data_IF_277945451944
#
_entry.id   IF_277945451944
#
_cell.length_a   1.000
_cell.length_b   1.000
_cell.length_c   1.000
_cell.angle_alpha   90.00
_cell.angle_beta   90.00
_cell.angle_gamma   90.00
#
_symmetry.space_group_name_H-M   'P 1'
#
loop_
_entity.id
_entity.type
_entity.pdbx_description
1 polymer ?
#
# COMPACT_ATOMS: atom_id res chain seq x y z
N UNK A 1 -12.06 -17.86 7.55
CA UNK A 1 -12.81 -16.48 8.26
C UNK A 1 -13.95 -16.46 7.14
N UNK A 2 -14.99 -16.13 7.52
CA UNK A 2 -15.99 -15.93 6.71
C UNK A 2 -15.66 -14.04 6.62
N UNK A 3 -16.36 -13.71 5.25
CA UNK A 3 -15.89 -12.31 4.72
C UNK A 3 -16.30 -11.00 5.45
N UNK A 4 -17.10 -11.03 6.39
CA UNK A 4 -17.80 -9.84 7.38
C UNK A 4 -16.58 -9.95 8.74
N UNK A 5 -16.71 -11.16 9.13
CA UNK A 5 -15.09 -11.36 10.00
C UNK A 5 -14.00 -10.93 9.76
N UNK A 6 -13.33 -11.42 8.31
CA UNK A 6 -12.49 -10.84 7.88
C UNK A 6 -12.02 -9.72 7.88
N UNK A 7 -13.54 -8.56 7.41
CA UNK A 7 -13.54 -7.15 7.25
C UNK A 7 -13.42 -6.73 8.50
N UNK A 8 -14.09 -6.94 9.70
CA UNK A 8 -14.55 -6.83 10.71
C UNK A 8 -12.58 -6.46 11.61
N UNK A 9 -12.63 -7.46 11.40
CA UNK A 9 -11.27 -7.85 12.54
C UNK A 9 -9.82 -7.37 12.03
N UNK A 10 -9.76 -6.94 11.11
CA UNK A 10 -9.06 -6.14 10.42
C UNK A 10 -7.87 -5.03 11.10
N UNK A 11 -6.84 -4.90 11.32
CA UNK A 11 -6.17 -3.91 11.83
C UNK A 11 -4.23 -3.81 10.85
N UNK A 12 -4.29 -2.42 11.14
CA UNK A 12 -2.83 -2.23 10.69
C UNK A 12 -2.21 -2.28 11.85
N UNK A 13 -0.93 -3.46 11.52
CA UNK A 13 0.19 -4.03 11.94
C UNK A 13 1.72 -3.16 12.27
N UNK A 14 1.79 -2.91 13.32
CA UNK A 14 3.17 -1.88 13.55
C UNK A 14 4.46 -2.52 13.08
N UNK A 15 4.20 -3.98 13.79
CA UNK A 15 5.59 -4.41 13.80
C UNK A 15 5.67 -5.89 12.85
N UNK A 16 6.17 -5.81 11.85
CA UNK A 16 6.02 -6.76 11.08
C UNK A 16 7.15 -7.64 10.69
N UNK A 17 7.08 -8.74 10.50
CA UNK A 17 8.41 -10.20 10.61
C UNK A 17 8.35 -11.08 9.11
N UNK A 18 9.33 -11.75 9.28
CA UNK A 18 9.19 -13.03 8.35
C UNK A 18 7.76 -13.83 9.16
N UNK A 19 7.78 -14.98 8.22
CA UNK A 19 7.56 -15.01 7.11
C UNK A 19 6.73 -14.02 6.00
N UNK A 20 6.65 -13.44 5.15
CA UNK A 20 5.81 -12.79 4.44
C UNK A 20 5.25 -13.58 3.20
N UNK A 21 3.73 -13.45 2.72
CA UNK A 21 3.65 -14.21 1.54
C UNK A 21 4.39 -14.88 0.46
N UNK A 22 4.30 -16.11 -0.22
CA UNK A 22 4.98 -17.02 -0.83
C UNK A 22 4.15 -16.04 -2.62
N UNK A 23 5.56 -16.21 -3.24
CA UNK A 23 4.83 -16.05 -4.62
C UNK A 23 3.07 -16.43 -5.04
N UNK A 24 3.02 -17.73 -4.88
CA UNK A 24 1.58 -18.41 -5.19
C UNK A 24 0.78 -17.59 -4.39
N UNK A 25 0.71 -17.20 -3.29
CA UNK A 25 0.23 -16.97 -2.22
C UNK A 25 -0.22 -15.51 -2.95
N UNK A 26 0.91 -14.50 -3.21
CA UNK A 26 0.65 -13.30 -3.96
C UNK A 26 0.00 -13.34 -5.25
N UNK A 27 0.16 -14.17 -6.30
CA UNK A 27 -0.66 -14.02 -7.59
C UNK A 27 -2.12 -14.41 -6.71
N UNK A 28 -3.11 -14.66 -5.87
CA UNK A 28 -3.94 -14.74 -5.26
C UNK A 28 -4.57 -13.57 -4.69
N UNK A 29 -3.79 -12.68 -3.93
CA UNK A 29 -3.98 -11.43 -3.15
C UNK A 29 -3.90 -10.59 -4.64
N UNK A 30 -3.05 -10.19 -5.79
CA UNK A 30 -3.09 -9.42 -6.83
C UNK A 30 -4.86 -10.14 -7.51
N UNK A 31 -4.99 -11.04 -7.55
CA UNK A 31 -6.35 -11.62 -8.12
C UNK A 31 -7.52 -10.92 -7.70
N UNK A 32 -7.28 -11.21 -6.09
CA UNK A 32 -8.31 -10.10 -5.98
C UNK A 32 -8.42 -8.98 -5.64
N UNK A 33 -7.36 -7.92 -5.72
CA UNK A 33 -6.98 -6.94 -6.07
C UNK A 33 -7.12 -6.36 -7.25
N UNK A 34 -7.33 -7.06 -8.13
CA UNK A 34 -7.80 -7.07 -10.03
C UNK A 34 -9.63 -6.83 -9.78
N UNK A 35 -9.95 -7.39 -8.44
CA UNK A 35 -11.62 -7.32 -8.25
C UNK A 35 -12.12 -5.97 -7.89
N UNK A 36 -11.24 -5.27 -8.19
CA UNK A 36 -11.80 -3.79 -7.65
C UNK A 36 -12.41 -2.86 -8.31
N UNK A 37 -14.17 -2.63 -8.39
CA UNK A 37 -14.63 -1.61 -9.23
C UNK A 37 -13.97 -0.82 -10.02
N UNK A 38 -14.05 -0.66 -11.56
CA UNK A 38 -13.27 0.09 -12.32
C UNK A 38 -13.99 0.49 -13.22
N UNK A 39 -14.33 1.93 -13.29
CA UNK A 39 -14.95 2.78 -14.37
C UNK A 39 -14.51 2.51 -15.54
N UNK A 40 -15.29 2.40 -16.69
CA UNK A 40 -15.12 2.07 -17.95
C UNK A 40 -13.88 0.66 -18.35
N UNK A 41 -13.80 0.36 -17.30
CA UNK A 41 -12.41 -0.81 -17.48
C UNK A 41 -10.39 -0.49 -17.51
N UNK A 42 -10.57 0.92 -17.55
CA UNK A 42 -9.80 2.11 -17.67
C UNK A 42 -7.54 0.95 -17.09
N UNK A 43 -8.36 0.18 -15.86
CA UNK A 43 -7.24 -0.49 -15.26
C UNK A 43 -6.09 0.33 -14.82
N UNK A 44 -6.54 1.65 -13.84
CA UNK A 44 -5.61 2.41 -13.57
C UNK A 44 -4.51 1.78 -12.51
N UNK A 45 -4.63 0.93 -11.58
CA UNK A 45 -4.25 0.17 -11.02
C UNK A 45 -2.98 -0.79 -11.21
N UNK A 46 -1.73 -0.69 -10.74
CA UNK A 46 -0.63 -1.29 -10.86
C UNK A 46 0.47 -1.68 -9.61
N UNK A 47 1.29 -2.69 -9.21
CA UNK A 47 1.40 -2.88 -8.29
C UNK A 47 3.28 -3.34 -8.56
N UNK A 48 4.05 -2.15 -7.69
CA UNK A 48 5.32 -2.61 -7.98
C UNK A 48 5.52 -3.55 -6.20
N UNK A 49 6.27 -4.88 -6.39
CA UNK A 49 6.59 -5.79 -5.64
C UNK A 49 7.84 -5.63 -4.71
N UNK A 50 8.08 -5.44 -3.66
CA UNK A 50 9.95 -5.34 -3.21
C UNK A 50 9.81 -6.07 -1.85
N UNK A 51 10.89 -7.01 -2.13
CA UNK A 51 11.40 -7.88 -1.29
C UNK A 51 12.71 -8.44 -1.26
N UNK A 52 13.44 -9.23 -0.32
CA UNK A 52 14.93 -9.13 -0.45
C UNK A 52 15.86 -8.16 -0.99
N UNK A 53 16.78 -8.17 -1.94
CA UNK A 53 17.39 -7.38 -2.70
C UNK A 53 16.78 -6.59 -2.96
N UNK A 54 15.45 -6.27 -3.48
CA UNK A 54 14.50 -5.38 -3.59
C UNK A 54 14.47 -3.97 -2.64
N UNK A 55 14.49 -4.53 -1.17
CA UNK A 55 14.20 -3.61 -0.12
C UNK A 55 15.77 -2.69 -0.11
N UNK A 56 16.80 -3.14 -0.72
CA UNK A 56 17.93 -2.50 -0.45
C UNK A 56 18.00 -1.04 -1.89
N UNK A 57 17.34 -1.38 -2.91
CA UNK A 57 17.02 -0.62 -3.83
C UNK A 57 16.07 0.62 -3.30
N UNK A 58 15.01 0.40 -2.71
CA UNK A 58 14.24 0.98 -2.44
C UNK A 58 15.12 2.18 -1.25
N UNK A 59 15.83 1.13 -0.17
CA UNK A 59 16.44 1.99 0.86
C UNK A 59 17.36 2.99 0.16
N UNK A 60 17.85 2.99 -0.80
CA UNK A 60 19.40 4.02 -1.73
C UNK A 60 17.59 4.82 -2.28
N UNK A 61 16.64 4.14 -2.56
CA UNK A 61 15.94 5.59 -3.28
C UNK A 61 15.61 6.27 -2.24
N UNK A 62 14.93 5.89 -1.39
CA UNK A 62 14.82 6.79 -0.10
C UNK A 62 15.70 7.67 0.87
N UNK A 63 16.90 6.69 0.60
CA UNK A 63 18.27 7.53 1.32
C UNK A 63 18.18 8.88 0.38
N UNK A 64 18.50 8.85 -1.36
CA UNK A 64 18.82 10.07 -2.20
C UNK A 64 17.91 11.11 -1.94
N UNK A 65 16.51 10.25 -2.14
CA UNK A 65 15.91 11.71 -1.73
C UNK A 65 15.58 12.30 -0.33
N UNK A 66 15.90 11.88 0.84
CA UNK A 66 16.58 12.87 2.04
C UNK A 66 17.60 13.27 1.61
N UNK A 67 18.70 13.50 0.67
CA UNK A 67 19.42 14.08 0.43
C UNK A 67 19.17 14.93 -0.31
N UNK A 68 18.26 14.70 -1.43
CA UNK A 68 17.75 16.05 -2.67
C UNK A 68 16.75 17.06 -1.60
N UNK A 69 16.84 16.61 -0.33
CA UNK A 69 15.53 18.17 0.18
C UNK A 69 16.62 18.40 1.33
N UNK A 70 17.67 18.03 1.47
CA UNK A 70 18.68 18.84 2.84
C UNK A 70 18.34 18.50 4.01
N UNK A 71 17.54 17.27 4.24
CA UNK A 71 17.46 16.96 5.53
C UNK A 71 18.66 16.48 6.33
N UNK A 72 17.84 16.44 7.38
CA UNK A 72 19.14 16.42 8.43
C UNK A 72 19.69 14.53 8.47
N UNK A 73 20.39 14.44 8.93
CA UNK A 73 21.39 12.97 9.13
C UNK A 73 20.10 11.79 9.54
N UNK A 74 19.57 12.34 10.60
CA UNK A 74 18.60 11.55 11.08
C UNK A 74 17.28 11.41 10.65
N UNK A 75 16.92 11.95 9.80
CA UNK A 75 15.40 12.08 8.64
C UNK A 75 16.14 11.21 7.30
N UNK A 76 17.72 11.22 7.06
CA UNK A 76 17.89 10.40 5.96
C UNK A 76 18.33 8.90 6.45
N UNK A 77 18.63 8.93 7.86
CA UNK A 77 18.75 7.61 8.47
C UNK A 77 17.52 6.79 8.77
N UNK A 78 16.21 8.01 8.78
CA UNK A 78 14.94 7.22 9.25
C UNK A 78 14.65 6.86 7.64
N UNK A 79 14.44 7.74 6.78
CA UNK A 79 14.16 7.49 5.50
C UNK A 79 15.17 6.05 4.27
N UNK A 80 15.94 5.60 4.96
CA UNK A 80 17.17 4.49 4.39
C UNK A 80 16.43 3.52 5.28
N UNK A 81 15.89 3.48 6.09
CA UNK A 81 15.63 2.21 6.98
C UNK A 81 14.37 2.07 7.02
N UNK A 82 13.20 3.21 6.17
CA UNK A 82 11.97 2.87 6.51
C UNK A 82 11.39 1.52 5.87
N UNK A 83 12.22 1.03 4.26
CA UNK A 83 11.58 -0.16 3.48
C UNK A 83 12.13 -1.45 4.61
N UNK A 84 12.77 -1.43 5.70
CA UNK A 84 12.81 -2.72 6.46
C UNK A 84 12.22 -2.66 7.90
N UNK A 85 10.60 -1.97 7.92
CA UNK A 85 9.80 -2.18 8.61
C UNK A 85 8.74 -3.52 8.44
N UNK A 86 9.48 -3.70 7.41
CA UNK A 86 8.43 -5.53 6.95
C UNK A 86 9.47 -6.11 5.82
N UNK A 87 8.98 -7.35 5.61
CA UNK A 87 10.41 -8.12 4.94
C UNK A 87 9.41 -8.62 3.64
N UNK A 88 8.35 -7.57 2.83
CA UNK A 88 8.04 -7.23 2.17
C UNK A 88 6.65 -5.94 2.04
N UNK A 89 7.10 -5.03 0.61
CA UNK A 89 6.15 -3.90 0.46
C UNK A 89 5.68 -4.37 -0.97
N UNK A 90 4.82 -3.86 -1.28
CA UNK A 90 3.97 -3.46 -1.69
C UNK A 90 3.77 -2.19 -2.58
N UNK A 91 4.30 -1.27 -3.25
CA UNK A 91 3.75 0.10 -4.32
C UNK A 91 2.88 0.31 -4.69
N UNK A 92 1.65 1.01 -4.58
CA UNK A 92 0.36 1.24 -4.80
C UNK A 92 0.77 2.01 -5.67
N UNK A 93 0.81 2.12 -7.29
CA UNK A 93 0.56 2.49 -8.57
C UNK A 93 -0.42 3.12 -9.10
N UNK A 94 -1.01 4.35 -8.87
CA UNK A 94 -2.27 4.61 -10.38
C UNK A 94 -2.11 5.12 -11.33
N UNK A 95 -2.37 4.67 -12.47
CA UNK A 95 -2.16 5.44 -14.00
C UNK A 95 -3.01 6.08 -13.99
N UNK A 96 -3.12 7.22 -14.96
CA UNK A 96 -4.02 8.24 -14.66
C UNK A 96 -3.98 8.05 -16.48
N UNK A 97 -5.48 7.82 -17.12
CA UNK A 97 -5.22 7.67 -18.04
C UNK A 97 -6.66 8.96 -18.87
N UNK A 98 -6.99 9.52 -19.78
CA UNK A 98 -7.71 10.47 -20.27
C UNK A 98 -8.85 10.06 -21.02
N UNK A 99 -9.64 9.87 -19.98
CA UNK A 99 -11.35 9.90 -20.35
C UNK A 99 -12.41 10.61 -20.55
N UNK A 100 -13.10 10.93 -21.22
CA UNK A 100 -14.34 12.25 -21.07
C UNK A 100 -15.30 12.06 -20.80
N UNK A 101 -15.39 10.43 -19.78
CA UNK A 101 -17.00 10.21 -18.41
C UNK A 101 -15.69 9.88 -17.28
N UNK A 102 -14.75 9.49 -17.63
CA UNK A 102 -14.25 8.91 -15.93
C UNK A 102 -13.01 9.69 -15.71
N UNK A 103 -13.26 11.07 -14.35
CA UNK A 103 -12.21 11.70 -14.01
C UNK A 103 -11.49 11.15 -13.20
N UNK A 104 -9.71 11.70 -13.13
CA UNK A 104 -9.23 11.22 -12.16
C UNK A 104 -9.42 10.50 -11.00
N UNK A 105 -10.33 11.43 -10.25
CA UNK A 105 -10.35 10.98 -8.65
C UNK A 105 -11.06 9.21 -8.52
N UNK A 106 -12.17 9.07 -9.76
CA UNK A 106 -12.43 7.44 -9.79
C UNK A 106 -11.36 6.77 -9.95
N UNK A 107 -9.80 6.99 -10.70
CA UNK A 107 -9.23 6.30 -11.12
C UNK A 107 -8.50 5.54 -9.65
N UNK A 108 -8.06 6.68 -9.13
CA UNK A 108 -7.22 6.97 -7.38
C UNK A 108 -8.26 5.94 -6.52
N UNK A 109 -9.59 6.39 -6.83
CA UNK A 109 -10.77 5.32 -6.02
C UNK A 109 -10.71 3.89 -6.17
N UNK A 110 -10.84 3.46 -7.53
CA UNK A 110 -10.58 2.41 -8.05
C UNK A 110 -8.54 1.66 -7.70
N UNK A 111 -7.93 2.26 -6.94
CA UNK A 111 -6.83 1.80 -6.71
C UNK A 111 -6.11 2.02 -5.63
N UNK A 112 -7.28 2.53 -5.06
CA UNK A 112 -7.59 2.81 -3.42
C UNK A 112 -7.87 1.29 -2.88
N UNK A 113 -9.49 1.09 -3.61
CA UNK A 113 -10.13 -0.06 -3.72
C UNK A 113 -9.27 -0.99 -3.98
N UNK A 114 -8.69 -1.34 -4.74
CA UNK A 114 -7.50 -2.56 -5.53
C UNK A 114 -6.92 -2.61 -3.80
N UNK A 115 -6.01 -1.59 -3.60
CA UNK A 115 -5.39 -1.68 -2.49
C UNK A 115 -5.99 -2.47 -0.86
N UNK A 116 -7.39 -1.79 -0.57
CA UNK A 116 -8.38 -2.76 0.18
C UNK A 116 -8.42 -4.28 0.16
N UNK A 117 -8.47 -4.68 -1.43
CA UNK A 117 -8.59 -5.91 -1.51
C UNK A 117 -7.13 -6.59 -1.23
N UNK A 118 -6.08 -5.85 -1.74
CA UNK A 118 -4.15 -6.95 -0.99
C UNK A 118 -5.19 -7.08 0.58
N UNK A 119 -5.17 -5.70 1.23
CA UNK A 119 -5.65 -5.69 2.67
C UNK A 119 -6.17 -6.93 3.37
N UNK A 120 -7.37 -7.40 2.62
CA UNK A 120 -8.73 -8.27 3.19
C UNK A 120 -7.90 -9.78 2.88
N UNK A 121 -7.58 -9.72 1.92
CA UNK A 121 -6.94 -10.97 1.06
C UNK A 121 -5.97 -11.65 1.92
N UNK A 122 -4.95 -10.99 2.29
CA UNK A 122 -3.34 -11.06 3.56
C UNK A 122 -4.29 -10.95 4.62
N UNK A 123 -4.57 -10.67 5.24
CA UNK A 123 -6.01 -10.65 6.60
C UNK A 123 -6.27 -12.27 6.55
N UNK A 124 -7.12 -12.86 5.43
CA UNK A 124 -7.86 -13.76 5.01
C UNK A 124 -6.69 -15.33 5.30
N UNK A 125 -5.49 -14.62 4.91
CA UNK A 125 -4.42 -16.07 4.90
C UNK A 125 -3.34 -15.45 6.28
N UNK A 126 -3.82 -14.78 6.97
CA UNK A 126 -3.40 -14.51 8.45
C UNK A 126 -1.49 -13.52 8.34
N UNK A 127 -1.54 -12.91 7.22
CA UNK A 127 -0.70 -12.33 6.87
C UNK A 127 -0.73 -10.66 7.03
N UNK A 128 -0.35 -9.90 7.65
CA UNK A 128 -0.74 -8.63 8.70
C UNK A 128 -0.05 -7.76 7.22
N UNK A 129 -0.91 -6.56 7.50
CA UNK A 129 -0.12 -5.40 6.69
C UNK A 129 -0.27 -4.17 7.41
N UNK A 130 0.10 -3.20 7.09
CA UNK A 130 -0.31 -1.68 7.17
C UNK A 130 0.09 -0.44 5.80
N UNK A 131 -0.53 0.12 5.39
CA UNK A 131 -0.40 1.16 4.58
C UNK A 131 0.14 2.19 4.89
N UNK A 132 0.90 2.57 4.19
CA UNK A 132 1.84 4.09 4.90
C UNK A 132 1.71 4.91 3.59
N UNK A 133 1.59 6.72 3.51
CA UNK A 133 2.11 7.28 2.46
C UNK A 133 3.34 8.75 3.03
N UNK A 134 2.83 9.47 2.53
CA UNK A 134 3.76 10.90 3.22
C UNK A 134 5.20 10.98 1.64
N UNK A 135 5.65 11.98 2.39
CA UNK A 135 6.53 12.48 1.68
C UNK A 135 7.14 11.52 0.63
N UNK A 136 7.41 10.17 1.13
CA UNK A 136 8.08 9.36 0.65
C UNK A 136 7.30 9.22 -1.02
N UNK A 137 5.79 8.82 -0.68
CA UNK A 137 4.97 8.00 -1.78
C UNK A 137 4.49 9.36 -2.68
N UNK A 138 4.59 10.69 -2.29
CA UNK A 138 3.99 11.65 -3.05
C UNK A 138 5.11 12.37 -3.88
N UNK A 139 6.40 12.29 -3.39
CA UNK A 139 7.37 13.15 -4.01
C UNK A 139 7.92 12.30 -5.78
N UNK A 140 7.99 13.42 -5.97
CA UNK A 140 8.06 13.22 -7.90
C UNK A 140 9.59 12.66 -8.39
N UNK A 141 10.82 12.80 -7.59
CA UNK A 141 11.71 12.37 -8.01
C UNK A 141 11.74 10.42 -7.30
N UNK A 142 11.21 10.33 -5.89
CA UNK A 142 11.05 8.94 -5.73
C UNK A 142 9.92 8.45 -6.95
N UNK A 143 9.01 8.43 -7.07
CA UNK A 143 8.64 7.92 -8.46
C UNK A 143 9.22 7.85 -9.56
N UNK A 144 10.35 8.96 -10.33
CA UNK A 144 11.06 8.79 -11.43
C UNK A 144 11.97 7.88 -10.73
N UNK A 145 13.06 7.80 -9.58
CA UNK A 145 14.05 6.55 -9.40
C UNK A 145 13.41 5.42 -9.59
N UNK A 146 11.91 5.05 -8.92
CA UNK A 146 11.24 3.94 -9.26
C UNK A 146 10.70 3.64 -10.52
N UNK A 147 11.25 4.63 -11.60
CA UNK A 147 10.98 3.99 -13.35
C UNK A 147 9.63 4.63 -13.38
N UNK A 148 8.60 5.22 -12.56
CA UNK A 148 7.17 5.52 -13.07
C UNK A 148 6.85 6.41 -14.61
N UNK A 149 6.22 6.47 -15.08
CA UNK A 149 5.93 7.59 -16.22
C UNK A 149 5.05 8.96 -15.10
N UNK A 150 5.12 9.58 -16.59
CA UNK A 150 4.59 11.24 -15.74
C UNK A 150 2.88 10.94 -15.46
N UNK A 151 2.41 9.95 -15.59
CA UNK A 151 0.91 9.41 -15.73
C UNK A 151 0.33 8.67 -14.99
N UNK A 152 1.60 8.52 -13.89
CA UNK A 152 1.57 7.29 -13.18
C UNK A 152 2.03 8.09 -11.73
N UNK A 153 1.27 7.67 -10.57
CA UNK A 153 1.95 8.49 -8.98
C UNK A 153 1.75 7.06 -8.23
N UNK A 154 2.22 7.39 -6.96
CA UNK A 154 2.01 6.66 -5.98
C UNK A 154 1.22 6.78 -4.83
N UNK A 155 0.38 6.06 -4.65
CA UNK A 155 -0.74 5.80 -3.66
C UNK A 155 -0.32 5.70 -2.19
N UNK A 156 0.76 5.12 -2.16
CA UNK A 156 1.21 4.62 -0.91
C UNK A 156 2.09 3.21 -0.88
N UNK A 157 2.05 3.13 0.39
CA UNK A 157 3.40 1.72 0.45
C UNK A 157 2.65 0.94 1.29
N UNK A 158 1.89 -0.32 0.97
CA UNK A 158 1.62 -1.52 1.81
C UNK A 158 2.73 -2.45 2.33
N UNK A 159 3.14 -2.12 3.49
CA UNK A 159 4.31 -3.14 4.14
C UNK A 159 3.09 -4.38 4.83
N UNK A 160 4.32 -5.60 4.58
CA UNK A 160 2.90 -6.67 3.99
C UNK A 160 4.68 -8.08 5.08
N UNK A 161 3.94 -8.51 6.11
CA UNK A 161 4.73 -9.56 6.74
C UNK A 161 3.84 -10.16 7.67
N UNK A 162 4.34 -11.05 9.01
CA UNK A 162 3.64 -11.40 9.78
C UNK A 162 3.57 -10.51 11.06
N UNK A 163 2.06 -9.97 11.91
CA UNK A 163 2.35 -9.60 12.69
C UNK A 163 3.26 -9.97 14.43
N UNK A 164 4.35 -8.72 14.81
CA UNK A 164 4.84 -9.75 16.17
C UNK A 164 4.88 -9.25 17.31
N UNK A 165 3.76 -8.34 17.12
CA UNK A 165 3.80 -7.14 18.09
C UNK A 165 2.50 -7.42 18.66
N UNK A 166 1.72 -6.43 19.46
CA UNK A 166 0.81 -6.91 20.35
C UNK A 166 0.14 -5.84 19.21
N UNK A 167 -1.09 -6.55 18.78
CA UNK A 167 -2.41 -6.38 18.07
C UNK A 167 -2.79 -5.24 18.65
N UNK A 168 -3.53 -4.55 17.62
CA UNK A 168 -4.03 -3.37 17.75
C UNK A 168 -5.51 -3.62 18.25
N UNK A 169 -6.46 -2.76 19.05
CA UNK A 169 -7.89 -3.18 19.95
C UNK A 169 -8.69 -2.09 18.49
N UNK A 170 -9.40 -3.40 18.02
CA UNK A 170 -10.74 -2.79 17.32
C UNK A 170 -11.57 -1.74 18.32
N UNK A 171 -11.16 -0.53 17.99
CA UNK A 171 -12.17 0.75 18.63
C UNK A 171 -14.20 0.26 18.35
N UNK A 172 -14.49 0.41 19.35
CA UNK A 172 -16.16 0.62 19.45
C UNK A 172 -16.46 1.56 18.39
N UNK A 173 -17.23 1.55 17.84
CA UNK A 173 -17.65 3.41 17.35
C UNK A 173 -19.62 3.07 17.02
N UNK A 174 -19.52 4.16 17.52
CA UNK A 174 -21.67 4.07 17.42
C UNK A 174 -21.45 4.25 16.14
N UNK A 175 -22.66 3.75 14.88
CA UNK A 175 -22.77 3.56 14.10
C UNK A 175 -23.54 5.36 13.70
N UNK A 176 -24.23 5.80 14.27
CA UNK A 176 -25.39 6.82 14.39
C UNK A 176 -24.34 8.11 14.23
N UNK A 177 -23.05 8.38 14.63
CA UNK A 177 -22.08 8.92 13.95
C UNK A 177 -21.95 8.87 12.77
N UNK A 178 -21.92 8.20 11.94
CA UNK A 178 -21.70 7.90 10.90
C UNK A 178 -22.65 7.80 9.23
N UNK A 179 -23.71 7.43 10.09
CA UNK A 179 -25.03 7.12 9.14
C UNK A 179 -26.16 8.03 9.40
N UNK A 180 -26.71 8.35 8.44
CA UNK A 180 -28.09 9.25 8.69
C UNK A 180 -28.70 8.50 7.45
N UNK A 181 -30.17 8.79 7.73
CA UNK A 181 -31.75 8.21 7.14
C UNK A 181 -31.96 9.72 6.60
N UNK A 182 -32.67 9.20 5.22
CA UNK A 182 -33.32 10.57 4.80
C UNK A 182 -35.04 10.01 4.83
#
# INVERSE_FOLDING_TARGET
MDALNNILNRVSARELSIPHPTKDEMDLVYKAALRAPDHAWLRPSSFIEVSGDGLKKLSSIFFKFGESIDASDEIKEKYKNAPYRAPMIIILVNTVKEHPKVPEIEQKLSTATAAQNIMLALNSMNYSCIWRTGKLAFNRNVQNDLGLKENQEILGYLYVGTETGVKKKIPELDIDDFVSYL
#
